data_IF_013535474571
#
_entry.id   IF_013535474571
#
_cell.length_a   1.000
_cell.length_b   1.000
_cell.length_c   1.000
_cell.angle_alpha   90.00
_cell.angle_beta   90.00
_cell.angle_gamma   90.00
#
_symmetry.space_group_name_H-M   'P 1'
#
loop_
_entity.id
_entity.type
_entity.pdbx_description
1 polymer ?
#
# COMPACT_ATOMS: atom_id res chain seq x y z
N UNK A 1 -4.56 -11.89 -4.14
CA UNK A 1 -3.68 -11.75 -2.84
C UNK A 1 -4.69 -12.05 -1.56
N UNK A 2 -4.22 -12.79 -0.25
CA UNK A 2 -4.30 -12.41 1.01
C UNK A 2 -4.42 -11.05 1.53
N UNK A 3 -5.82 -10.88 1.60
CA UNK A 3 -5.98 -9.15 2.08
C UNK A 3 -5.81 -9.00 3.66
N UNK A 4 -4.69 -8.05 3.82
CA UNK A 4 -4.18 -7.47 5.09
C UNK A 4 -5.16 -7.57 6.02
N UNK A 5 -6.63 -6.96 5.88
CA UNK A 5 -7.42 -7.37 6.89
C UNK A 5 -7.65 -9.10 7.76
N UNK A 6 -7.42 -10.18 6.99
CA UNK A 6 -6.93 -10.63 7.76
C UNK A 6 -6.12 -11.36 8.46
N UNK A 7 -4.85 -10.07 8.22
CA UNK A 7 -3.59 -10.51 9.39
C UNK A 7 -3.66 -9.54 10.67
N UNK A 8 -4.26 -7.95 9.87
CA UNK A 8 -4.43 -7.10 10.92
C UNK A 8 -6.23 -6.86 11.10
N UNK A 9 -6.14 -5.77 12.23
CA UNK A 9 -7.09 -5.59 13.13
C UNK A 9 -7.60 -4.41 12.55
N UNK A 10 -7.28 -3.56 11.62
CA UNK A 10 -7.51 -2.32 11.05
C UNK A 10 -8.04 -2.61 9.65
N UNK A 11 -9.00 -1.48 9.17
CA UNK A 11 -9.05 -0.78 7.56
C UNK A 11 -7.77 -0.55 6.91
N UNK A 12 -6.95 -0.12 7.38
CA UNK A 12 -5.96 0.58 6.75
C UNK A 12 -4.29 0.88 7.36
N UNK A 13 -3.31 0.27 6.47
CA UNK A 13 -2.33 -0.51 7.42
C UNK A 13 -1.91 1.31 7.86
N UNK A 14 -2.61 2.50 7.15
CA UNK A 14 -2.02 3.65 7.92
C UNK A 14 -2.70 4.26 8.87
N UNK A 15 -3.99 3.52 9.88
CA UNK A 15 -4.45 3.26 10.94
C UNK A 15 -3.42 3.49 11.93
N UNK A 16 -2.78 2.09 11.67
CA UNK A 16 -1.75 1.89 12.80
C UNK A 16 -0.43 3.33 13.25
N UNK A 17 -0.70 3.99 12.59
CA UNK A 17 0.27 5.56 12.91
C UNK A 17 -0.48 5.91 14.05
N UNK A 18 -1.15 5.99 14.25
CA UNK A 18 -1.89 6.41 15.20
C UNK A 18 -1.61 6.31 16.71
N UNK A 19 -0.98 4.73 16.76
CA UNK A 19 -0.19 3.82 17.77
C UNK A 19 0.96 4.55 18.09
N UNK A 20 1.25 4.93 17.23
CA UNK A 20 2.93 6.00 17.27
C UNK A 20 2.78 6.95 17.42
N UNK A 21 1.76 7.80 17.41
CA UNK A 21 1.32 9.21 17.38
C UNK A 21 2.22 10.18 15.98
N UNK A 22 2.08 9.57 14.77
CA UNK A 22 2.43 9.82 13.77
C UNK A 22 1.35 10.38 12.77
N UNK A 23 1.42 10.70 11.43
CA UNK A 23 0.44 10.62 10.69
C UNK A 23 0.42 9.51 9.72
N UNK A 24 -0.40 9.20 9.30
CA UNK A 24 -0.65 7.93 8.09
C UNK A 24 -1.44 8.63 7.08
N UNK A 25 -1.00 7.99 5.92
CA UNK A 25 -1.57 8.33 4.91
C UNK A 25 -1.86 6.76 3.59
N UNK A 26 -2.85 6.67 3.34
CA UNK A 26 -2.99 5.59 2.19
C UNK A 26 -3.48 6.04 1.01
N UNK A 27 -2.76 5.68 -0.10
CA UNK A 27 -2.74 6.65 -1.84
C UNK A 27 -2.62 5.30 -2.46
N UNK A 28 -3.56 5.23 -3.42
CA UNK A 28 -3.53 4.35 -4.86
C UNK A 28 -1.99 4.42 -5.27
N UNK A 29 -1.43 3.43 -5.17
CA UNK A 29 -0.07 2.77 -5.48
C UNK A 29 0.17 2.61 -7.27
N UNK A 30 -0.90 2.68 -8.14
CA UNK A 30 -1.09 2.59 -9.41
C UNK A 30 -1.16 4.44 -9.99
N UNK A 31 -1.58 5.46 -9.28
CA UNK A 31 -0.99 6.69 -9.42
C UNK A 31 0.32 7.10 -8.98
N UNK A 32 1.06 7.22 -10.04
CA UNK A 32 2.57 8.00 -9.68
C UNK A 32 2.23 8.90 -9.01
N UNK A 33 1.73 10.13 -9.20
CA UNK A 33 1.89 11.31 -8.91
C UNK A 33 1.27 11.35 -7.20
N UNK A 34 -0.05 10.73 -7.21
CA UNK A 34 -0.31 10.58 -5.82
C UNK A 34 0.78 10.25 -4.77
N UNK A 35 1.66 8.93 -4.67
CA UNK A 35 2.69 8.34 -4.64
C UNK A 35 3.67 9.20 -4.41
N UNK A 36 4.07 9.86 -5.55
CA UNK A 36 5.12 10.96 -5.34
C UNK A 36 5.14 12.39 -4.72
N UNK A 37 3.79 12.56 -4.50
CA UNK A 37 3.54 13.76 -3.66
C UNK A 37 3.01 13.75 -2.33
N UNK A 38 2.64 12.43 -1.89
CA UNK A 38 2.56 12.16 -0.75
C UNK A 38 4.09 11.68 0.01
N UNK A 39 4.70 11.05 -0.76
CA UNK A 39 6.38 10.67 -0.41
C UNK A 39 6.59 11.96 -0.28
N UNK A 40 6.79 13.47 -0.81
CA UNK A 40 6.95 14.75 -0.96
C UNK A 40 6.48 15.46 0.50
N UNK A 41 5.38 14.90 0.58
CA UNK A 41 5.32 15.71 1.79
C UNK A 41 5.29 15.29 3.02
N UNK A 42 5.49 13.82 3.71
CA UNK A 42 6.18 12.66 4.50
C UNK A 42 7.77 13.60 4.31
N UNK A 43 8.47 13.65 3.46
CA UNK A 43 10.20 13.62 3.23
C UNK A 43 10.16 15.16 4.16
N UNK A 44 9.37 15.98 3.26
CA UNK A 44 9.55 17.54 4.10
C UNK A 44 9.12 17.89 5.28
N UNK A 45 8.15 17.12 5.80
CA UNK A 45 8.02 16.71 7.26
C UNK A 45 8.81 16.48 7.63
N UNK A 46 9.10 15.25 8.00
CA UNK A 46 10.55 14.81 8.44
C UNK A 46 11.82 15.46 8.37
N UNK A 47 12.28 16.29 7.30
CA UNK A 47 13.31 17.21 7.21
C UNK A 47 13.08 18.86 8.16
N UNK A 48 12.02 18.95 8.48
CA UNK A 48 11.48 20.30 9.18
C UNK A 48 11.28 19.72 10.70
N UNK A 49 12.10 18.62 10.89
CA UNK A 49 11.99 18.26 11.91
C UNK A 49 10.76 17.32 13.15
N UNK A 50 9.60 17.70 11.89
CA UNK A 50 8.39 17.38 12.92
C UNK A 50 7.81 15.85 12.35
N UNK A 51 9.07 14.79 13.01
CA UNK A 51 8.90 13.59 13.53
C UNK A 51 8.37 12.86 11.72
N UNK A 52 8.38 11.67 12.52
CA UNK A 52 8.00 10.75 10.84
C UNK A 52 6.53 10.26 10.62
N UNK A 53 6.54 9.44 9.13
CA UNK A 53 4.99 9.29 8.54
C UNK A 53 5.07 7.87 8.21
N UNK A 54 3.51 7.79 8.23
CA UNK A 54 3.58 6.28 7.02
C UNK A 54 2.70 6.55 6.33
N UNK A 55 3.34 5.89 4.92
CA UNK A 55 2.52 6.10 3.82
C UNK A 55 2.45 4.33 3.79
N UNK A 56 0.72 4.52 3.47
CA UNK A 56 0.26 3.49 2.96
C UNK A 56 0.05 3.02 0.85
N UNK A 57 1.08 2.29 0.75
CA UNK A 57 0.67 2.90 -0.93
C UNK A 57 -0.30 1.11 -1.17
N UNK A 58 -0.99 1.57 -2.15
CA UNK A 58 -1.81 0.43 -2.08
C UNK A 58 -1.82 -0.34 -3.59
N UNK A 59 -1.01 -1.20 -3.73
CA UNK A 59 -0.93 -1.78 -5.05
C UNK A 59 -1.39 -3.56 -5.33
N UNK A 60 -1.32 -3.85 -6.52
CA UNK A 60 -1.79 -5.63 -6.66
C UNK A 60 -0.13 -6.08 -7.09
N UNK A 61 0.12 -7.31 -6.13
CA UNK A 61 1.45 -7.82 -6.70
C UNK A 61 0.94 -9.10 -7.80
N UNK A 62 1.71 -8.60 -9.46
CA UNK A 62 1.25 -9.37 -10.49
C UNK A 62 1.73 -10.96 -10.21
N UNK A 63 2.49 -11.36 -10.00
CA UNK A 63 3.49 -12.56 -9.68
C UNK A 63 2.88 -13.30 -8.39
N UNK A 64 3.24 -14.51 -7.99
CA UNK A 64 3.66 -15.34 -7.35
C UNK A 64 4.31 -14.31 -6.04
N UNK A 65 4.21 -15.34 -4.87
CA UNK A 65 4.97 -14.95 -3.42
C UNK A 65 6.09 -15.50 -3.83
N UNK A 66 6.54 -16.12 -4.38
CA UNK A 66 7.83 -16.62 -5.19
C UNK A 66 7.47 -17.20 -6.27
N UNK A 67 8.79 -17.58 -7.02
CA UNK A 67 8.62 -18.63 -8.06
C UNK A 67 8.11 -19.67 -7.77
N UNK A 68 7.42 -20.12 -8.53
CA UNK A 68 6.32 -21.03 -8.64
C UNK A 68 4.93 -21.50 -7.49
N UNK A 69 5.01 -20.48 -6.91
CA UNK A 69 3.62 -20.78 -6.00
C UNK A 69 2.68 -20.65 -6.72
N UNK A 70 1.90 -21.52 -6.43
CA UNK A 70 0.56 -22.01 -7.58
C UNK A 70 -0.94 -21.16 -7.40
N UNK A 71 -0.63 -20.05 -6.46
CA UNK A 71 -1.44 -18.95 -6.75
C UNK A 71 -2.86 -19.23 -5.71
N UNK A 72 -3.42 -20.07 -5.43
CA UNK A 72 -4.70 -20.77 -5.14
C UNK A 72 -5.56 -20.01 -4.69
N UNK A 73 -5.00 -18.87 -3.65
CA UNK A 73 -5.37 -18.11 -2.71
C UNK A 73 -6.15 -16.86 -3.79
N UNK A 74 -5.67 -16.42 -5.31
CA UNK A 74 -6.51 -15.74 -5.81
C UNK A 74 -7.59 -16.11 -6.83
N UNK A 75 -8.36 -14.95 -6.98
CA UNK A 75 -9.65 -14.80 -7.51
C UNK A 75 -9.24 -15.26 -8.83
N UNK A 76 -10.08 -15.89 -9.69
CA UNK A 76 -10.10 -16.29 -11.43
C UNK A 76 -9.86 -14.59 -11.73
N UNK A 77 -9.28 -14.36 -13.00
CA UNK A 77 -8.66 -13.31 -13.65
C UNK A 77 -8.39 -11.89 -12.57
N UNK A 78 -8.15 -12.08 -11.50
CA UNK A 78 -8.02 -10.92 -10.71
C UNK A 78 -6.60 -10.08 -10.87
N UNK A 79 -5.79 -10.77 -11.48
CA UNK A 79 -4.31 -10.29 -11.78
C UNK A 79 -4.67 -9.36 -13.54
N UNK A 80 -5.32 -10.56 -14.26
CA UNK A 80 -5.62 -9.87 -15.86
C UNK A 80 -6.59 -8.49 -15.69
N UNK A 81 -7.54 -8.47 -14.88
CA UNK A 81 -8.33 -7.08 -14.25
C UNK A 81 -7.17 -6.18 -14.23
N UNK A 82 -6.55 -6.29 -12.91
CA UNK A 82 -5.46 -5.38 -12.48
C UNK A 82 -4.47 -4.71 -13.32
N UNK A 83 -3.92 -5.86 -14.73
CA UNK A 83 -2.90 -5.35 -15.71
C UNK A 83 -4.08 -4.66 -16.22
N UNK A 84 -5.22 -4.32 -16.82
CA UNK A 84 -5.59 -4.22 -17.84
C UNK A 84 -6.20 -2.72 -17.13
N UNK A 85 -6.71 -2.29 -15.98
CA UNK A 85 -7.12 -1.13 -15.72
C UNK A 85 -6.10 -0.45 -15.02
N UNK A 86 -5.32 -0.74 -14.25
CA UNK A 86 -4.24 -0.26 -13.07
C UNK A 86 -2.91 -0.52 -14.07
N UNK A 87 -2.33 0.56 -14.86
CA UNK A 87 -0.72 0.17 -15.15
C UNK A 87 -0.41 2.40 -15.40
#
# INVERSE_FOLDING_TARGET
ATASNWSVACDHIADRAAGFGMPGVTVDGFDFFAVHEAAGAAVARARAGEGPSLIEVKLTRYYGHFEGDAQTYRAPDEVKYFREHND
#
